data_IF_697794965984
#
_entry.id   IF_697794965984
#
_cell.length_a   1.000
_cell.length_b   1.000
_cell.length_c   1.000
_cell.angle_alpha   90.00
_cell.angle_beta   90.00
_cell.angle_gamma   90.00
#
_symmetry.space_group_name_H-M   'P 1'
#
loop_
_entity.id
_entity.type
_entity.pdbx_description
1 polymer ?
#
# COMPACT_ATOMS: atom_id res chain seq x y z
N UNK A 1 -13.58 7.90 15.79
CA UNK A 1 -11.88 7.50 15.26
C UNK A 1 -11.23 7.28 16.03
N UNK A 2 -10.34 6.29 16.14
CA UNK A 2 -9.17 6.18 17.45
C UNK A 2 -8.53 7.14 17.19
N UNK A 3 -8.27 8.32 18.31
CA UNK A 3 -7.21 8.83 18.52
C UNK A 3 -5.92 8.30 18.83
N UNK A 4 -4.99 8.09 18.12
CA UNK A 4 -3.71 7.80 18.50
C UNK A 4 -3.13 8.82 19.78
N UNK A 5 -2.88 8.56 20.46
CA UNK A 5 -2.13 8.92 21.64
C UNK A 5 -0.65 8.79 21.82
N UNK A 6 -0.31 7.50 22.38
CA UNK A 6 0.79 6.93 22.41
C UNK A 6 1.79 6.39 21.28
N UNK A 7 3.22 6.36 21.52
CA UNK A 7 4.35 5.48 20.68
C UNK A 7 3.73 4.25 20.39
N UNK A 8 3.26 3.31 21.91
CA UNK A 8 2.71 1.86 21.64
C UNK A 8 1.30 1.72 20.77
N UNK A 9 0.86 2.76 20.55
CA UNK A 9 -0.58 2.75 20.06
C UNK A 9 -0.30 3.23 18.43
N UNK A 10 0.64 4.14 18.04
CA UNK A 10 0.66 4.08 16.98
C UNK A 10 1.69 2.62 16.50
N UNK A 11 2.68 2.10 16.73
CA UNK A 11 3.14 0.74 16.59
C UNK A 11 2.59 -0.27 16.35
N UNK A 12 1.34 -0.15 17.52
CA UNK A 12 0.02 -1.22 17.72
C UNK A 12 -0.27 -1.14 16.22
N UNK A 13 -1.08 0.22 15.44
CA UNK A 13 -1.78 0.36 14.79
C UNK A 13 -0.81 0.45 13.24
N UNK A 14 0.23 -0.01 13.34
CA UNK A 14 1.04 -0.07 12.43
C UNK A 14 1.22 -1.77 12.07
N UNK A 15 1.44 -2.40 13.18
CA UNK A 15 1.24 -4.09 13.13
C UNK A 15 0.15 -4.55 12.69
N UNK A 16 -1.04 -3.23 12.68
CA UNK A 16 -2.38 -3.88 12.10
C UNK A 16 -2.18 -3.96 10.29
N UNK A 17 -1.76 -2.80 9.76
CA UNK A 17 -1.30 -2.74 8.36
C UNK A 17 -0.57 -3.72 8.07
N UNK A 18 0.38 -3.68 8.63
CA UNK A 18 1.49 -4.69 8.19
C UNK A 18 2.20 -5.50 9.23
N UNK A 19 1.77 -6.40 9.39
CA UNK A 19 1.99 -7.29 10.88
C UNK A 19 3.19 -7.92 11.07
N UNK A 20 3.87 -8.11 9.73
CA UNK A 20 5.27 -8.87 9.67
C UNK A 20 6.36 -7.66 9.63
N UNK A 21 5.66 -6.43 9.66
CA UNK A 21 6.96 -5.57 9.52
C UNK A 21 7.17 -4.84 10.49
N UNK A 22 8.52 -4.13 10.95
CA UNK A 22 8.96 -3.64 12.34
C UNK A 22 8.92 -2.25 11.58
N UNK A 23 8.55 -1.06 12.58
CA UNK A 23 8.69 -0.30 12.82
C UNK A 23 9.48 0.61 14.21
N UNK A 24 10.04 1.79 13.55
CA UNK A 24 10.39 3.16 14.40
C UNK A 24 9.66 3.84 14.23
N UNK A 25 9.33 4.83 15.37
CA UNK A 25 8.08 6.08 15.25
C UNK A 25 8.72 7.22 16.11
N UNK A 26 8.95 8.36 15.00
CA UNK A 26 9.09 9.68 15.93
C UNK A 26 7.85 10.51 16.21
N UNK A 27 7.75 10.99 17.01
CA UNK A 27 6.74 11.38 17.23
C UNK A 27 6.59 13.12 16.93
N UNK A 28 5.72 13.67 16.56
CA UNK A 28 5.48 15.42 15.90
C UNK A 28 3.96 15.71 16.17
N UNK A 29 4.26 17.37 16.04
CA UNK A 29 2.79 17.84 16.20
C UNK A 29 1.19 16.87 15.58
N UNK A 30 1.67 16.46 14.67
CA UNK A 30 0.31 15.78 13.75
C UNK A 30 0.39 14.06 13.93
N UNK A 31 1.29 13.70 14.83
CA UNK A 31 1.39 11.92 14.65
C UNK A 31 2.95 11.95 14.83
N UNK A 32 2.97 10.85 13.78
CA UNK A 32 4.20 10.03 13.89
C UNK A 32 4.63 9.85 12.69
N UNK A 33 6.15 9.49 12.65
CA UNK A 33 7.00 9.05 11.44
C UNK A 33 7.16 8.41 11.46
N UNK A 34 6.88 7.09 10.98
CA UNK A 34 7.35 5.94 10.66
C UNK A 34 8.56 5.40 9.65
N UNK A 35 9.49 4.67 10.44
CA UNK A 35 10.63 4.31 9.21
C UNK A 35 10.50 2.68 10.37
N UNK A 36 11.20 1.96 8.57
CA UNK A 36 10.95 0.48 9.06
C UNK A 36 12.02 0.03 9.17
N UNK A 37 12.20 -0.80 10.34
CA UNK A 37 13.34 -1.37 10.70
C UNK A 37 13.80 -2.69 10.15
N UNK A 38 15.08 -2.46 9.44
CA UNK A 38 15.70 -3.35 8.24
C UNK A 38 16.25 -4.47 9.01
N UNK A 39 15.96 -5.95 8.49
CA UNK A 39 16.82 -6.88 9.13
C UNK A 39 18.50 -6.57 8.95
N UNK A 40 19.54 -7.33 9.59
CA UNK A 40 20.71 -7.43 8.88
C UNK A 40 20.69 -7.67 7.89
N UNK A 41 20.32 -8.51 6.83
CA UNK A 41 20.03 -9.12 5.43
C UNK A 41 19.77 -8.04 4.51
N UNK A 42 18.66 -7.50 5.27
CA UNK A 42 18.04 -6.59 4.29
C UNK A 42 19.03 -5.04 4.03
N UNK A 43 19.63 -4.91 4.99
CA UNK A 43 21.50 -4.07 5.50
C UNK A 43 22.14 -4.16 4.00
N UNK A 44 22.49 -5.58 4.50
CA UNK A 44 23.72 -6.17 3.78
C UNK A 44 23.03 -6.32 2.20
N UNK A 45 22.20 -6.38 1.58
CA UNK A 45 21.59 -6.30 0.03
C UNK A 45 21.15 -4.92 -0.28
N UNK A 46 21.78 -3.68 0.42
CA UNK A 46 21.07 -2.60 0.16
C UNK A 46 19.84 -2.05 -0.01
N UNK A 47 18.81 -2.66 0.80
CA UNK A 47 17.03 -2.15 0.94
C UNK A 47 17.41 -0.91 1.81
N UNK A 48 18.47 -0.28 2.48
CA UNK A 48 18.18 0.75 3.50
C UNK A 48 18.31 1.95 2.12
N UNK A 49 18.89 1.76 0.72
CA UNK A 49 18.51 3.29 0.07
C UNK A 49 17.26 2.95 -0.62
N UNK A 50 17.00 4.62 -0.83
CA UNK A 50 15.44 4.59 -1.41
C UNK A 50 13.88 4.14 -0.42
N UNK A 51 14.48 3.51 1.43
CA UNK A 51 13.10 3.44 2.19
C UNK A 51 12.46 4.54 2.32
N UNK A 52 11.12 4.48 1.55
CA UNK A 52 10.34 5.15 1.72
C UNK A 52 9.83 5.35 3.50
N UNK A 53 9.21 6.65 4.15
CA UNK A 53 8.62 6.67 4.98
C UNK A 53 7.22 7.22 5.19
N UNK A 54 6.57 6.79 6.08
CA UNK A 54 5.12 6.38 6.41
C UNK A 54 4.91 7.84 7.68
N UNK A 55 3.91 8.65 7.57
CA UNK A 55 3.36 9.09 8.76
C UNK A 55 2.05 8.64 8.85
N UNK A 56 1.89 8.61 10.13
CA UNK A 56 0.72 8.14 10.61
C UNK A 56 -0.05 9.34 11.04
N UNK A 57 -1.03 10.23 10.83
CA UNK A 57 -2.01 11.48 11.30
C UNK A 57 -2.62 11.02 12.48
N UNK A 58 -2.61 11.74 13.43
CA UNK A 58 -2.97 11.23 15.33
C UNK A 58 -4.59 11.64 15.16
N UNK A 59 -4.72 12.85 14.46
CA UNK A 59 -6.22 13.15 14.07
C UNK A 59 -7.16 12.39 13.42
N UNK A 60 -6.48 11.60 12.08
CA UNK A 60 -7.65 10.89 11.29
C UNK A 60 -7.18 9.18 11.41
N UNK A 61 -6.16 9.00 12.29
CA UNK A 61 -5.73 7.83 12.13
C UNK A 61 -4.91 7.07 10.16
N UNK A 62 -4.96 8.10 9.56
CA UNK A 62 -4.53 7.83 7.89
C UNK A 62 -3.49 7.90 8.29
N UNK A 63 -2.94 6.78 7.60
CA UNK A 63 -1.23 6.07 7.23
C UNK A 63 -0.87 7.11 5.62
N UNK A 64 0.07 7.54 5.45
CA UNK A 64 0.66 8.28 3.91
C UNK A 64 2.17 7.72 4.09
N UNK A 65 2.62 7.32 2.75
CA UNK A 65 3.27 6.74 2.42
C UNK A 65 4.25 8.13 1.96
N UNK A 66 5.09 8.38 2.31
CA UNK A 66 6.21 9.90 1.69
C UNK A 66 7.65 9.20 1.19
N UNK A 67 8.26 9.91 -0.05
CA UNK A 67 9.45 9.55 -0.20
C UNK A 67 10.72 9.92 0.32
N UNK A 68 11.89 8.85 0.23
CA UNK A 68 12.98 8.81 1.09
C UNK A 68 13.26 9.94 1.79
N UNK A 69 12.75 11.20 1.94
CA UNK A 69 12.83 12.36 2.61
C UNK A 69 13.64 11.98 4.21
N UNK A 70 14.36 13.09 4.76
CA UNK A 70 14.38 13.01 5.93
C UNK A 70 13.24 13.64 6.93
N UNK A 71 13.34 12.99 8.53
CA UNK A 71 12.03 12.52 9.21
C UNK A 71 11.53 14.00 9.63
N UNK A 72 13.00 14.98 10.03
CA UNK A 72 12.56 16.30 9.83
C UNK A 72 11.38 17.18 8.39
N UNK A 73 12.32 16.40 7.31
CA UNK A 73 11.25 17.42 6.16
C UNK A 73 10.30 16.64 5.82
N UNK A 74 10.00 15.39 6.11
CA UNK A 74 8.25 14.66 6.61
C UNK A 74 7.01 15.02 7.43
N UNK A 75 7.71 15.74 8.79
CA UNK A 75 6.74 16.06 9.35
C UNK A 75 7.01 17.71 9.18
N UNK A 76 7.99 18.41 8.39
CA UNK A 76 7.47 19.72 8.03
C UNK A 76 6.65 19.92 6.97
N UNK A 77 6.78 18.92 5.84
CA UNK A 77 5.60 18.65 4.84
C UNK A 77 4.36 18.14 5.39
N UNK A 78 3.93 17.67 6.07
CA UNK A 78 3.08 16.64 6.52
C UNK A 78 2.51 18.20 7.75
N UNK A 79 2.58 18.90 8.39
CA UNK A 79 2.47 20.18 8.90
C UNK A 79 2.00 21.07 8.11
N UNK A 80 2.77 21.20 6.94
CA UNK A 80 2.03 22.05 5.78
C UNK A 80 0.81 21.56 5.32
N UNK A 81 0.48 20.14 4.99
CA UNK A 81 -0.48 19.73 4.58
C UNK A 81 -1.57 19.91 5.14
N UNK A 82 -1.57 19.97 6.65
CA UNK A 82 -2.94 20.54 7.65
C UNK A 82 -2.98 21.56 7.78
N UNK A 83 -2.43 22.34 7.68
CA UNK A 83 -2.76 24.03 7.59
C UNK A 83 -2.84 24.26 6.60
N UNK A 84 -2.40 24.08 5.51
CA UNK A 84 -3.30 24.17 3.86
C UNK A 84 -4.14 23.59 3.17
N UNK A 85 -4.65 21.96 3.98
CA UNK A 85 -5.67 21.07 2.76
C UNK A 85 -5.10 20.48 1.95
N UNK A 86 -3.43 20.47 1.65
CA UNK A 86 -3.13 20.37 -0.03
C UNK A 86 -1.88 19.50 0.33
N UNK A 87 -2.04 17.98 0.01
CA UNK A 87 -1.19 17.05 0.34
C UNK A 87 -1.05 16.36 -1.24
N UNK A 88 0.44 17.20 -1.82
CA UNK A 88 0.58 16.85 -2.96
C UNK A 88 1.82 15.79 -3.14
N UNK A 89 2.33 15.36 -2.13
CA UNK A 89 3.27 14.17 -2.16
C UNK A 89 3.44 12.61 -1.65
N UNK A 90 2.40 13.02 -0.63
CA UNK A 90 2.62 11.65 -0.25
C UNK A 90 0.91 11.27 -0.41
N UNK A 91 0.54 9.95 -0.75
CA UNK A 91 -0.21 8.63 -0.98
C UNK A 91 -0.68 7.85 0.60
N UNK A 92 -1.80 8.22 0.89
CA UNK A 92 -2.67 7.24 1.54
C UNK A 92 -2.53 5.90 1.10
N UNK A 93 -1.66 5.06 1.99
CA UNK A 93 -1.93 3.50 2.14
C UNK A 93 -2.67 2.55 3.35
N UNK A 94 -3.82 3.15 3.99
CA UNK A 94 -4.11 2.94 5.22
C UNK A 94 -4.70 3.74 5.88
N UNK A 95 -6.17 3.63 6.45
CA UNK A 95 -7.20 2.59 6.27
C UNK A 95 -7.07 1.52 4.93
N UNK A 96 -7.09 0.80 4.43
CA UNK A 96 -7.09 0.47 2.57
C UNK A 96 -9.05 0.40 2.68
N UNK A 97 -8.46 1.19 1.67
CA UNK A 97 -10.15 1.61 0.85
C UNK A 97 -10.76 0.42 0.07
N UNK A 98 -9.92 -0.40 -0.48
CA UNK A 98 -10.89 -1.79 -1.52
C UNK A 98 -10.51 -2.73 -1.01
N UNK A 99 -11.27 -3.64 -1.03
CA UNK A 99 -10.99 -5.26 -1.15
C UNK A 99 -10.98 -5.81 -2.94
N UNK A 100 -9.81 -5.91 -3.42
CA UNK A 100 -9.58 -6.49 -4.58
C UNK A 100 -9.56 -7.84 -4.61
N UNK A 101 -10.55 -8.53 -4.89
CA UNK A 101 -10.33 -9.99 -5.84
C UNK A 101 -10.21 -10.43 -7.00
N UNK A 102 -9.23 -11.56 -7.14
CA UNK A 102 -8.72 -11.69 -8.70
C UNK A 102 -9.15 -13.52 -8.83
N UNK A 103 -10.02 -13.51 -10.19
CA UNK A 103 -10.38 -15.15 -10.39
C UNK A 103 -9.90 -15.32 -12.05
N UNK A 104 -8.84 -16.26 -11.81
CA UNK A 104 -8.56 -16.06 -13.49
C UNK A 104 -9.54 -16.93 -13.72
N UNK A 105 -10.14 -16.51 -15.16
CA UNK A 105 -10.93 -16.87 -16.24
C UNK A 105 -10.21 -18.01 -17.54
N UNK A 106 -8.83 -17.52 -17.70
CA UNK A 106 -8.61 -17.72 -18.84
C UNK A 106 -6.76 -17.32 -18.96
N UNK A 107 -6.16 -18.56 -19.13
CA UNK A 107 -4.52 -18.38 -19.56
C UNK A 107 -4.08 -19.00 -20.54
N UNK A 108 -3.46 -18.34 -21.57
CA UNK A 108 -2.27 -19.21 -22.59
C UNK A 108 -0.98 -18.48 -22.41
N UNK A 109 -0.10 -18.53 -23.33
CA UNK A 109 1.32 -18.53 -23.10
C UNK A 109 1.44 -17.42 -22.92
N UNK A 110 0.84 -16.71 -23.14
CA UNK A 110 1.20 -14.81 -23.48
C UNK A 110 0.28 -14.37 -22.67
N UNK A 111 -0.67 -14.17 -21.94
CA UNK A 111 -1.62 -13.49 -21.58
C UNK A 111 -2.23 -14.57 -20.05
N UNK A 112 -2.93 -13.46 -19.09
CA UNK A 112 -3.56 -14.35 -18.44
C UNK A 112 -4.64 -13.29 -18.10
N UNK A 113 -5.85 -13.77 -18.32
CA UNK A 113 -7.43 -13.07 -18.17
C UNK A 113 -7.96 -13.11 -16.68
N UNK A 114 -8.08 -12.67 -15.75
CA UNK A 114 -8.58 -12.16 -14.46
C UNK A 114 -10.12 -11.81 -14.74
N UNK A 115 -10.84 -12.26 -14.04
CA UNK A 115 -12.28 -11.39 -13.39
C UNK A 115 -11.83 -10.72 -11.56
N UNK A 116 -11.63 -9.55 -12.11
CA UNK A 116 -11.50 -8.42 -11.19
C UNK A 116 -12.77 -8.16 -10.16
N UNK A 117 -12.79 -7.96 -8.98
CA UNK A 117 -13.68 -7.47 -8.58
C UNK A 117 -13.59 -7.05 -7.50
N UNK A 118 -13.61 -5.69 -7.52
CA UNK A 118 -13.04 -4.30 -6.33
C UNK A 118 -14.37 -4.08 -5.62
N UNK A 119 -14.36 -4.28 -3.67
CA UNK A 119 -15.00 -3.89 -3.54
C UNK A 119 -14.70 -3.11 -1.84
N UNK A 120 -15.69 -1.81 -2.46
CA UNK A 120 -15.37 -0.02 -1.15
C UNK A 120 -15.03 -0.58 0.29
N UNK A 121 -14.35 -0.49 1.05
CA UNK A 121 -14.06 -0.45 2.66
C UNK A 121 -14.42 0.83 3.44
N UNK A 122 -14.83 2.10 2.44
CA UNK A 122 -15.24 3.27 2.88
C UNK A 122 -16.16 3.33 3.60
N UNK A 123 -16.69 4.26 4.25
CA UNK A 123 -17.94 4.42 4.73
C UNK A 123 -18.80 6.01 4.07
N UNK A 124 -19.88 6.49 3.09
CA UNK A 124 -20.45 5.39 3.04
C UNK A 124 -19.82 4.24 1.64
N UNK A 125 -20.22 3.42 0.96
CA UNK A 125 -19.37 2.45 0.27
C UNK A 125 -19.61 3.24 -1.16
N UNK A 126 -18.61 3.17 -1.70
CA UNK A 126 -18.14 3.26 -3.44
C UNK A 126 -19.10 2.50 -3.99
N UNK A 127 -19.46 2.14 -5.17
CA UNK A 127 -19.69 1.59 -6.07
C UNK A 127 -19.00 0.23 -6.24
N UNK A 128 -19.02 -1.36 -6.29
CA UNK A 128 -18.72 -2.43 -6.23
C UNK A 128 -18.16 -2.29 -8.40
N UNK A 129 -16.78 -2.54 -8.62
CA UNK A 129 -16.10 -2.50 -9.81
C UNK A 129 -15.85 -3.83 -9.93
N UNK A 130 -16.98 -4.48 -11.17
CA UNK A 130 -16.23 -5.47 -11.64
C UNK A 130 -15.78 -5.68 -12.91
N UNK A 131 -14.83 -6.34 -13.76
CA UNK A 131 -14.53 -6.18 -14.92
C UNK A 131 -13.25 -6.94 -15.46
N UNK A 132 -13.31 -7.62 -16.53
CA UNK A 132 -11.96 -8.50 -16.86
C UNK A 132 -10.90 -7.64 -16.69
N UNK A 133 -9.86 -8.52 -16.36
CA UNK A 133 -8.42 -7.88 -16.58
C UNK A 133 -7.35 -8.71 -17.19
N UNK A 134 -6.60 -8.19 -18.11
CA UNK A 134 -5.85 -8.59 -18.87
C UNK A 134 -4.59 -8.60 -18.82
N UNK A 135 -3.08 -9.13 -18.65
CA UNK A 135 -1.84 -9.24 -17.67
C UNK A 135 -1.14 -9.94 -19.24
N UNK A 136 -0.34 -9.20 -19.87
CA UNK A 136 0.66 -9.65 -20.50
C UNK A 136 1.90 -10.09 -19.57
N UNK A 137 2.11 -11.51 -19.28
CA UNK A 137 3.10 -12.17 -19.40
C UNK A 137 4.28 -11.57 -19.27
N UNK A 138 5.03 -11.04 -20.19
CA UNK A 138 6.22 -10.75 -20.90
C UNK A 138 6.51 -9.22 -20.49
N UNK A 139 5.79 -8.52 -21.49
CA UNK A 139 6.13 -6.87 -21.16
C UNK A 139 5.29 -6.53 -19.54
N UNK A 140 4.67 -7.76 -19.33
CA UNK A 140 3.75 -7.06 -17.93
C UNK A 140 3.06 -5.97 -17.94
N UNK A 141 2.52 -5.65 -19.32
CA UNK A 141 1.58 -4.34 -19.56
C UNK A 141 0.07 -5.11 -19.09
N UNK A 142 -1.11 -4.09 -18.70
CA UNK A 142 -2.56 -4.86 -18.09
C UNK A 142 -3.09 -3.82 -18.69
N UNK A 143 -4.37 -4.68 -18.84
CA UNK A 143 -5.68 -3.47 -19.26
C UNK A 143 -6.74 -4.03 -18.68
N UNK A 144 -7.77 -3.14 -18.58
CA UNK A 144 -7.54 -1.87 -18.39
C UNK A 144 -6.50 -0.94 -17.23
N UNK A 145 -6.34 0.47 -17.67
CA UNK A 145 -5.18 0.80 -16.90
C UNK A 145 -5.61 1.95 -16.24
N UNK A 146 -6.70 1.69 -15.36
CA UNK A 146 -7.17 2.37 -14.20
C UNK A 146 -6.41 1.68 -12.51
N UNK A 147 -6.49 2.67 -11.86
CA UNK A 147 -5.41 2.10 -10.21
C UNK A 147 -5.46 0.58 -9.84
N UNK A 148 -6.89 0.46 -10.04
CA UNK A 148 -7.28 -0.61 -9.19
C UNK A 148 -6.63 -2.00 -9.97
N UNK A 149 -6.94 -2.13 -11.71
CA UNK A 149 -6.59 -2.58 -12.46
C UNK A 149 -4.87 -2.86 -11.72
N UNK A 150 -4.09 -1.62 -11.71
CA UNK A 150 -2.88 -1.54 -12.19
C UNK A 150 -2.55 -2.13 -10.53
N UNK A 151 -2.52 -2.38 -9.47
CA UNK A 151 -2.35 -2.49 -8.24
C UNK A 151 -2.81 -4.27 -8.43
N UNK A 152 -4.10 -4.90 -8.66
CA UNK A 152 -4.23 -6.30 -8.97
C UNK A 152 -3.07 -6.80 -9.78
N UNK A 153 -2.99 -6.37 -11.17
CA UNK A 153 -1.46 -6.78 -11.72
C UNK A 153 -0.46 -6.74 -11.14
N UNK A 154 -0.10 -5.88 -10.28
CA UNK A 154 1.32 -6.10 -9.45
C UNK A 154 1.21 -7.01 -8.73
N UNK A 155 -0.30 -7.12 -7.59
CA UNK A 155 -0.30 -8.00 -7.30
C UNK A 155 -0.54 -9.74 -7.54
N UNK A 156 -0.94 -9.66 -8.47
CA UNK A 156 -1.10 -11.33 -9.36
C UNK A 156 0.41 -11.81 -9.75
N UNK A 157 1.36 -10.66 -10.08
CA UNK A 157 2.51 -10.78 -10.17
C UNK A 157 4.12 -11.01 -9.38
N UNK A 158 3.65 -10.41 -8.29
CA UNK A 158 4.35 -10.66 -7.34
C UNK A 158 4.04 -12.10 -6.27
N UNK A 159 2.27 -12.25 -6.51
CA UNK A 159 2.23 -13.82 -6.10
C UNK A 159 3.05 -15.16 -7.30
N UNK A 160 2.28 -14.49 -8.08
CA UNK A 160 3.24 -15.57 -9.57
C UNK A 160 4.77 -15.78 -8.86
N UNK A 161 5.52 -14.46 -8.82
CA UNK A 161 6.89 -14.70 -8.56
C UNK A 161 7.40 -15.31 -7.03
N UNK A 162 6.64 -15.33 -6.08
CA UNK A 162 6.44 -16.26 -4.88
C UNK A 162 5.91 -17.66 -5.45
N UNK A 163 5.00 -17.75 -6.10
CA UNK A 163 4.56 -19.21 -6.31
C UNK A 163 5.24 -19.90 -7.99
N UNK A 164 6.99 -19.66 -8.27
CA UNK A 164 7.59 -20.07 -8.88
C UNK A 164 7.10 -20.07 -10.32
N UNK A 165 6.35 -18.88 -10.39
CA UNK A 165 5.78 -18.68 -11.75
C UNK A 165 4.44 -18.80 -12.33
N UNK A 166 3.89 -19.79 -11.27
CA UNK A 166 2.66 -20.17 -11.11
C UNK A 166 1.86 -19.17 -10.91
N UNK A 167 1.29 -18.10 -11.85
CA UNK A 167 0.12 -17.77 -11.61
C UNK A 167 -1.55 -18.09 -10.73
N UNK A 168 -1.65 -17.14 -9.74
CA UNK A 168 -2.86 -17.81 -9.21
C UNK A 168 -4.27 -17.99 -9.68
N UNK A 169 -4.65 -19.20 -9.41
CA UNK A 169 -6.56 -19.17 -9.89
C UNK A 169 -7.50 -18.34 -9.24
N UNK A 170 -6.93 -17.64 -7.95
CA UNK A 170 -7.64 -16.71 -7.24
C UNK A 170 -6.62 -15.96 -6.25
N UNK A 171 -6.88 -15.01 -5.88
CA UNK A 171 -6.05 -14.16 -4.61
C UNK A 171 -7.01 -13.17 -4.72
N UNK A 172 -6.53 -12.80 -2.97
CA UNK A 172 -7.11 -11.38 -2.61
C UNK A 172 -6.11 -10.23 -1.96
N UNK A 173 -6.48 -9.25 -2.43
CA UNK A 173 -5.21 -7.74 -1.62
C UNK A 173 -6.32 -6.68 -1.53
N UNK A 174 -5.89 -5.61 -0.30
CA UNK A 174 -6.44 -4.83 0.00
C UNK A 174 -5.45 -3.12 -0.03
N UNK A 175 -6.16 -2.45 -0.60
CA UNK A 175 -5.60 -1.07 -1.27
C UNK A 175 -6.05 0.08 -0.45
#
# INVERSE_FOLDING_TARGET
>A
MAQLKTTEEALAYLAQMSPTEKYHVVPFDHGWVATKVLTPEQMNSGAAVGLARLVIDSETAIVYLYPSWSTMRVAEVHTTFKQTGVNRVAQQIYPYQWTITLRRIREDDQTIVYQLKAESLTDPPQPTQEHPLTIEKHTHTWDPRDPLSATAAVHARWASRQNQGVWPETDTTQV
#
